data_IF_287001819414
#
_entry.id   IF_287001819414
#
_cell.length_a   1.000
_cell.length_b   1.000
_cell.length_c   1.000
_cell.angle_alpha   90.00
_cell.angle_beta   90.00
_cell.angle_gamma   90.00
#
_symmetry.space_group_name_H-M   'P 1'
#
loop_
_entity.id
_entity.type
_entity.pdbx_description
1 polymer ?
#
# COMPACT_ATOMS: atom_id res chain seq x y z
N UNK A 1 16.30 26.92 -24.73
CA UNK A 1 16.38 25.62 -24.54
C UNK A 1 16.24 24.93 -23.25
N UNK A 2 14.90 24.10 -23.40
CA UNK A 2 14.78 23.72 -21.19
C UNK A 2 15.41 22.47 -21.91
N UNK A 3 16.53 21.46 -20.84
CA UNK A 3 16.96 20.51 -20.88
C UNK A 3 16.35 19.62 -20.61
N UNK A 4 15.65 18.17 -20.89
CA UNK A 4 15.41 17.06 -20.73
C UNK A 4 16.25 17.07 -19.54
N UNK A 5 15.33 16.40 -18.29
CA UNK A 5 16.23 15.60 -17.20
C UNK A 5 16.84 14.21 -17.74
N UNK A 6 18.07 14.28 -17.42
CA UNK A 6 19.02 13.01 -17.77
C UNK A 6 19.01 12.69 -15.69
N UNK A 7 18.78 11.08 -16.30
CA UNK A 7 19.30 10.15 -14.86
C UNK A 7 20.52 9.51 -15.11
N UNK A 8 21.28 9.54 -14.20
CA UNK A 8 22.72 8.95 -13.89
C UNK A 8 22.80 8.11 -12.96
N UNK A 9 22.84 6.81 -13.42
CA UNK A 9 22.79 5.75 -12.39
C UNK A 9 24.62 5.31 -12.36
N UNK A 10 25.37 5.25 -11.51
CA UNK A 10 26.54 4.99 -10.94
C UNK A 10 26.95 4.38 -10.26
N UNK A 11 27.57 3.04 -9.78
CA UNK A 11 27.67 2.40 -11.08
C UNK A 11 26.09 1.26 -10.91
N UNK A 12 26.27 1.20 -12.57
CA UNK A 12 25.30 -0.10 -13.28
C UNK A 12 25.15 -1.17 -12.25
N UNK A 13 24.37 -1.83 -12.02
CA UNK A 13 24.48 -3.46 -10.76
C UNK A 13 25.09 -4.32 -11.57
N UNK A 14 26.52 -4.70 -11.27
CA UNK A 14 26.91 -5.84 -11.98
C UNK A 14 27.98 -5.22 -13.00
N UNK A 15 28.13 -4.17 -13.30
CA UNK A 15 28.90 -3.44 -14.75
C UNK A 15 29.70 -2.42 -14.09
N UNK A 16 31.27 -2.55 -15.00
CA UNK A 16 32.27 -1.21 -14.88
C UNK A 16 31.47 0.04 -15.29
N UNK A 17 30.40 0.44 -15.61
CA UNK A 17 30.15 1.22 -16.66
C UNK A 17 29.01 2.26 -15.77
N UNK A 18 28.77 3.72 -16.33
CA UNK A 18 27.87 4.67 -15.89
C UNK A 18 26.29 4.69 -16.85
N UNK A 19 25.39 3.97 -16.01
CA UNK A 19 24.30 4.84 -17.13
C UNK A 19 23.96 5.62 -16.90
N UNK A 20 23.34 6.32 -18.32
CA UNK A 20 22.72 7.97 -18.76
C UNK A 20 21.58 7.12 -19.27
N UNK A 21 20.33 7.75 -18.30
CA UNK A 21 19.06 7.44 -19.16
C UNK A 21 18.16 9.06 -19.45
N UNK A 22 17.97 8.88 -20.87
CA UNK A 22 17.92 10.33 -21.47
C UNK A 22 16.28 10.22 -22.09
N UNK A 23 15.22 10.64 -21.75
CA UNK A 23 14.03 10.33 -21.79
C UNK A 23 13.56 10.59 -23.09
N UNK A 24 12.91 9.84 -23.97
CA UNK A 24 13.03 9.60 -25.35
C UNK A 24 12.03 10.90 -25.81
N UNK A 25 11.89 11.04 -27.08
CA UNK A 25 11.43 12.06 -27.52
C UNK A 25 9.89 12.30 -27.62
N UNK A 26 8.80 10.72 -27.74
CA UNK A 26 7.46 10.48 -27.60
C UNK A 26 7.55 9.81 -26.16
N UNK A 27 6.82 10.00 -25.30
CA UNK A 27 6.32 9.10 -23.89
C UNK A 27 5.37 7.87 -24.35
N UNK A 28 5.73 6.71 -24.52
CA UNK A 28 4.59 5.70 -24.29
C UNK A 28 3.54 5.90 -22.83
N UNK A 29 2.84 5.83 -23.22
CA UNK A 29 1.57 5.20 -21.73
C UNK A 29 1.83 4.34 -21.47
N UNK A 30 1.84 3.84 -20.60
CA UNK A 30 1.92 2.38 -19.69
C UNK A 30 0.58 1.77 -19.31
N UNK A 31 0.09 1.10 -19.83
CA UNK A 31 -1.43 1.02 -19.36
C UNK A 31 -1.43 0.18 -18.36
N UNK A 32 -2.25 0.12 -17.59
CA UNK A 32 -2.62 -0.88 -16.26
C UNK A 32 -2.67 -2.25 -16.71
N UNK A 33 -3.99 -2.32 -17.92
CA UNK A 33 -4.36 -3.26 -18.63
C UNK A 33 -2.88 -4.33 -19.39
N UNK A 34 -2.07 -3.75 -19.99
CA UNK A 34 -1.06 -4.28 -20.07
C UNK A 34 -0.46 -5.29 -19.09
N UNK A 35 -0.25 -4.88 -17.91
CA UNK A 35 0.11 -5.35 -16.73
C UNK A 35 -0.69 -6.10 -15.72
N UNK A 36 -2.03 -6.41 -16.39
CA UNK A 36 -3.02 -7.39 -15.27
C UNK A 36 -3.59 -8.32 -16.37
N UNK A 37 -3.11 -8.41 -17.68
CA UNK A 37 -3.31 -9.21 -18.40
C UNK A 37 -1.63 -10.33 -18.63
N UNK A 38 -0.99 -10.02 -17.97
CA UNK A 38 0.24 -10.91 -17.93
C UNK A 38 0.47 -12.06 -17.17
N UNK A 39 0.78 -13.18 -16.94
CA UNK A 39 1.11 -13.65 -16.54
C UNK A 39 1.53 -14.18 -15.11
N UNK A 40 2.66 -13.12 -15.39
CA UNK A 40 3.13 -12.61 -13.85
C UNK A 40 1.92 -12.10 -12.85
N UNK A 41 0.90 -11.01 -13.39
CA UNK A 41 -0.14 -10.58 -12.50
C UNK A 41 -1.00 -11.92 -12.40
N UNK A 42 -1.58 -12.45 -13.06
CA UNK A 42 -2.81 -13.57 -13.22
C UNK A 42 -2.24 -14.75 -12.25
N UNK A 43 -0.98 -14.98 -12.56
CA UNK A 43 -0.91 -16.33 -11.58
C UNK A 43 0.06 -15.91 -10.34
N UNK A 44 -0.19 -14.59 -10.10
CA UNK A 44 0.75 -14.54 -8.59
C UNK A 44 0.22 -15.19 -7.12
N UNK A 45 0.51 -14.99 -6.71
CA UNK A 45 -0.20 -16.38 -5.32
C UNK A 45 -1.04 -15.60 -4.28
N UNK A 46 -0.12 -13.98 -4.00
CA UNK A 46 -0.97 -13.03 -3.25
C UNK A 46 -2.00 -12.51 -3.54
N UNK A 47 -3.15 -12.25 -3.25
CA UNK A 47 -4.18 -11.63 -2.96
C UNK A 47 -3.93 -9.76 -3.00
N UNK A 48 -2.78 -9.40 -2.63
CA UNK A 48 -2.68 -7.97 -2.32
C UNK A 48 -1.35 -8.02 -3.29
N UNK A 49 -1.46 -8.23 -4.52
CA UNK A 49 -0.39 -8.35 -5.78
C UNK A 49 -0.86 -6.94 -6.57
N UNK A 50 0.22 -5.91 -6.74
CA UNK A 50 -0.43 -5.46 -7.30
C UNK A 50 0.70 -4.66 -9.22
N UNK A 51 -0.04 -3.90 -9.95
CA UNK A 51 0.74 -3.61 -11.21
C UNK A 51 1.50 -2.45 -10.54
N UNK A 52 2.44 -2.58 -10.56
CA UNK A 52 3.40 -0.92 -10.35
C UNK A 52 3.65 -0.33 -11.52
N UNK A 53 4.01 -0.91 -12.39
CA UNK A 53 4.14 -0.30 -13.88
C UNK A 53 5.04 -0.95 -15.09
N UNK A 54 6.07 -0.63 -15.25
CA UNK A 54 7.17 -1.09 -16.35
C UNK A 54 8.11 -0.54 -15.80
N UNK A 55 9.36 -1.30 -16.12
CA UNK A 55 10.92 -0.67 -15.93
C UNK A 55 11.47 -0.15 -17.30
N UNK A 56 12.45 -0.31 -17.29
CA UNK A 56 13.30 1.07 -18.16
C UNK A 56 13.61 -0.18 -19.40
N UNK A 57 13.26 -1.49 -19.23
CA UNK A 57 13.46 -2.34 -20.71
C UNK A 57 12.07 -2.67 -20.78
N UNK A 58 11.10 -2.09 -20.65
CA UNK A 58 9.90 -2.44 -20.51
C UNK A 58 8.83 -3.76 -20.07
N UNK A 59 9.85 -4.24 -19.30
CA UNK A 59 9.20 -5.32 -18.35
C UNK A 59 8.22 -4.88 -17.86
N UNK A 60 7.02 -6.02 -17.39
CA UNK A 60 6.01 -5.28 -16.53
C UNK A 60 6.63 -5.87 -15.05
N UNK A 61 6.45 -4.65 -14.20
CA UNK A 61 6.46 -4.81 -12.92
C UNK A 61 5.35 -5.33 -12.23
N UNK A 62 5.43 -6.63 -11.59
CA UNK A 62 4.10 -6.73 -10.54
C UNK A 62 4.65 -6.69 -9.40
N UNK A 63 4.52 -6.36 -7.82
CA UNK A 63 4.98 -6.32 -6.67
C UNK A 63 4.01 -6.90 -6.06
N UNK A 64 3.82 -6.99 -4.46
CA UNK A 64 2.71 -7.69 -3.32
C UNK A 64 3.14 -6.82 -1.92
N UNK A 65 1.92 -6.33 -1.84
CA UNK A 65 1.94 -5.05 -0.22
C UNK A 65 2.30 -6.22 0.70
N UNK A 66 2.10 -7.75 0.64
CA UNK A 66 2.39 -8.85 1.67
C UNK A 66 3.87 -8.97 1.91
N UNK A 67 4.62 -8.94 0.66
CA UNK A 67 6.51 -8.61 1.09
C UNK A 67 6.47 -7.36 1.03
N UNK A 68 5.81 -6.38 0.95
CA UNK A 68 6.47 -5.41 1.82
C UNK A 68 5.57 -4.55 2.74
N UNK A 69 5.32 -5.19 4.10
CA UNK A 69 4.35 -5.35 4.85
C UNK A 69 3.22 -4.17 5.57
N UNK A 70 4.43 -2.92 4.67
CA UNK A 70 4.44 -1.45 5.09
C UNK A 70 4.84 -0.84 3.69
N UNK A 71 4.27 0.45 3.22
CA UNK A 71 4.68 0.97 1.90
C UNK A 71 4.54 2.42 1.90
N UNK A 72 5.42 3.15 1.93
CA UNK A 72 5.25 4.97 1.50
C UNK A 72 5.24 5.03 0.08
N UNK A 73 4.60 6.20 0.11
CA UNK A 73 4.48 6.44 -1.73
C UNK A 73 4.58 7.93 -1.21
N UNK A 74 5.49 8.48 -1.34
CA UNK A 74 5.56 9.82 -2.05
C UNK A 74 6.23 10.51 -3.25
N UNK A 75 5.46 11.67 -3.43
CA UNK A 75 5.40 12.53 -5.03
C UNK A 75 5.14 13.75 -4.58
N UNK A 76 5.26 14.99 -5.64
CA UNK A 76 4.57 16.54 -5.61
C UNK A 76 3.68 15.70 -6.59
N UNK A 77 2.30 17.40 -6.36
CA UNK A 77 1.60 17.36 -7.08
C UNK A 77 2.21 17.11 -8.47
N UNK A 78 1.06 16.13 -9.46
CA UNK A 78 1.16 15.68 -10.62
C UNK A 78 1.91 14.63 -10.73
N UNK A 79 3.23 14.39 -10.11
CA UNK A 79 4.16 13.10 -10.27
C UNK A 79 3.74 12.15 -10.64
N UNK A 80 1.95 11.38 -10.34
CA UNK A 80 1.33 10.37 -10.04
C UNK A 80 1.22 9.84 -9.35
N UNK A 81 1.20 9.93 -7.97
CA UNK A 81 1.05 9.30 -6.69
C UNK A 81 -0.41 8.87 -6.46
N UNK A 82 -1.26 9.39 -7.15
CA UNK A 82 -2.53 9.49 -7.09
C UNK A 82 -2.84 8.25 -7.84
N UNK A 83 -2.15 8.14 -9.23
CA UNK A 83 -2.33 7.11 -10.00
C UNK A 83 -1.67 6.00 -9.30
N UNK A 84 -0.80 6.14 -9.25
CA UNK A 84 -0.10 4.77 -8.21
C UNK A 84 -1.07 4.04 -7.16
N UNK A 85 -1.89 5.10 -6.29
CA UNK A 85 -2.51 4.22 -5.49
C UNK A 85 -3.87 3.79 -6.00
N UNK A 86 -4.47 4.58 -6.88
CA UNK A 86 -5.60 4.35 -7.72
C UNK A 86 -5.10 2.23 -8.46
N UNK A 87 -4.36 2.29 -9.14
CA UNK A 87 -3.62 1.16 -9.81
C UNK A 87 -3.16 0.30 -8.82
N UNK A 88 -2.74 0.44 -7.32
CA UNK A 88 -2.96 -0.50 -6.61
C UNK A 88 -4.27 -0.72 -5.91
N UNK A 89 -5.43 -0.26 -5.65
CA UNK A 89 -6.20 -0.63 -5.35
C UNK A 89 -7.35 -1.01 -6.60
N UNK A 90 -7.31 -0.59 -8.07
CA UNK A 90 -7.66 -1.64 -8.90
C UNK A 90 -7.08 -2.97 -8.95
N UNK A 91 -5.97 -3.34 -8.46
CA UNK A 91 -5.18 -4.07 -8.71
C UNK A 91 -5.80 -5.21 -7.96
N UNK A 92 -5.80 -4.67 -6.39
CA UNK A 92 -6.48 -5.93 -5.28
C UNK A 92 -8.39 -5.96 -5.85
N UNK A 93 -8.79 -5.06 -6.33
CA UNK A 93 -10.72 -5.40 -6.73
C UNK A 93 -10.13 -6.50 -7.85
N UNK A 94 -9.27 -6.22 -8.48
CA UNK A 94 -9.33 -7.25 -10.08
C UNK A 94 -8.87 -8.48 -9.44
N UNK A 95 -8.64 -8.73 -8.41
CA UNK A 95 -7.71 -9.99 -8.12
C UNK A 95 -8.54 -10.83 -6.89
N UNK A 96 -8.68 -9.50 -5.69
CA UNK A 96 -9.21 -10.39 -4.61
C UNK A 96 -10.84 -10.26 -4.32
N UNK A 97 -11.46 -11.25 -3.67
CA UNK A 97 -12.85 -10.83 -3.56
C UNK A 97 -13.21 -9.92 -2.56
N UNK A 98 -14.29 -9.76 -1.63
CA UNK A 98 -14.06 -9.04 -0.58
C UNK A 98 -13.99 -9.61 0.80
N UNK A 99 -14.08 -11.20 0.29
CA UNK A 99 -14.29 -12.01 1.86
C UNK A 99 -12.60 -12.38 1.70
N UNK A 100 -11.68 -12.35 0.90
CA UNK A 100 -10.31 -11.94 0.88
C UNK A 100 -9.44 -10.98 1.10
N UNK A 101 -9.84 -10.10 0.64
CA UNK A 101 -9.27 -8.90 1.06
C UNK A 101 -10.71 -7.40 1.43
N UNK A 102 -10.40 -6.63 2.47
CA UNK A 102 -10.63 -5.58 2.76
C UNK A 102 -10.09 -4.06 2.89
N UNK A 103 -10.72 -3.16 2.54
CA UNK A 103 -10.09 -1.93 2.49
C UNK A 103 -10.95 -0.90 3.55
N UNK A 104 -9.51 -0.35 4.23
CA UNK A 104 -9.49 1.21 5.25
C UNK A 104 -9.15 2.30 3.87
N UNK A 105 -10.18 3.21 3.96
CA UNK A 105 -9.40 4.52 3.25
C UNK A 105 -9.94 5.70 3.63
N UNK A 106 -8.71 6.58 3.99
CA UNK A 106 -8.66 7.73 4.46
C UNK A 106 -8.30 8.38 3.30
N UNK A 107 -9.13 9.66 3.62
CA UNK A 107 -8.83 11.10 2.38
C UNK A 107 -9.08 12.38 3.23
N UNK A 108 -8.41 12.62 3.80
CA UNK A 108 -9.09 14.01 4.22
C UNK A 108 -8.87 15.29 2.91
N UNK A 109 -9.13 14.71 1.80
CA UNK A 109 -8.64 16.14 1.27
C UNK A 109 -10.36 15.80 0.18
N UNK A 110 -11.22 14.48 0.58
CA UNK A 110 -11.64 14.51 -0.48
C UNK A 110 -11.93 14.38 -1.74
N UNK A 111 -10.55 13.82 -2.68
CA UNK A 111 -10.51 14.19 -4.15
C UNK A 111 -10.18 12.89 -4.68
N UNK A 112 -9.45 11.93 -4.10
CA UNK A 112 -8.79 10.79 -4.41
C UNK A 112 -9.89 9.15 -4.21
N UNK A 113 -9.83 9.32 -2.99
CA UNK A 113 -10.25 7.92 -2.77
C UNK A 113 -11.98 8.07 -2.34
N UNK A 114 -12.57 9.65 -2.47
CA UNK A 114 -13.96 9.14 -1.86
C UNK A 114 -15.12 8.43 -3.44
N UNK A 115 -14.18 8.43 -4.42
CA UNK A 115 -14.80 7.33 -5.68
C UNK A 115 -15.24 6.10 -5.21
N UNK A 116 -13.97 5.49 -4.20
CA UNK A 116 -14.62 4.02 -3.86
C UNK A 116 -15.72 4.01 -2.66
N UNK A 117 -16.18 4.43 -2.62
CA UNK A 117 -17.66 4.27 -1.53
C UNK A 117 -18.73 3.70 -1.95
N UNK A 118 -18.59 3.04 -1.31
CA UNK A 118 -20.14 2.13 -1.92
C UNK A 118 -19.87 0.41 -2.27
N UNK A 119 -18.33 0.08 -2.68
CA UNK A 119 -17.35 -1.05 -2.96
C UNK A 119 -17.72 -2.01 -1.75
N UNK A 120 -17.77 -2.96 -1.97
CA UNK A 120 -18.01 -4.02 -1.00
C UNK A 120 -17.17 -4.34 -0.28
N UNK A 121 -15.67 -4.05 -0.58
CA UNK A 121 -14.50 -4.29 -0.08
C UNK A 121 -14.48 -3.12 0.94
N UNK A 122 -14.78 -2.02 1.15
CA UNK A 122 -14.63 -1.35 2.27
C UNK A 122 -15.28 -1.99 3.46
N UNK A 123 -14.56 -1.91 4.70
CA UNK A 123 -15.10 -1.90 6.06
C UNK A 123 -15.79 -0.88 6.40
N UNK A 124 -15.38 0.54 6.13
CA UNK A 124 -16.29 1.56 6.38
C UNK A 124 -16.45 2.64 5.34
N UNK A 125 -16.94 3.76 5.29
CA UNK A 125 -16.83 4.53 4.30
C UNK A 125 -15.74 5.57 4.28
N UNK A 126 -15.39 5.86 3.33
CA UNK A 126 -13.85 6.63 3.26
C UNK A 126 -14.15 7.84 4.00
N UNK A 127 -12.94 7.68 5.35
CA UNK A 127 -12.71 8.78 6.18
C UNK A 127 -11.99 9.83 5.48
N UNK A 128 -13.15 10.57 5.82
CA UNK A 128 -12.48 12.50 5.06
C UNK A 128 -12.48 13.32 6.52
N UNK A 129 -12.69 12.79 7.60
CA UNK A 129 -12.43 14.12 8.77
C UNK A 129 -10.78 13.17 9.49
N UNK A 130 -10.44 14.63 9.59
CA UNK A 130 -8.52 13.59 10.13
C UNK A 130 -9.14 13.45 11.59
N UNK A 131 -9.89 13.95 12.22
CA UNK A 131 -9.90 13.40 13.46
C UNK A 131 -10.34 12.20 13.71
N UNK A 132 -11.21 11.59 12.85
CA UNK A 132 -12.09 10.14 12.32
C UNK A 132 -10.95 9.36 11.97
N UNK A 133 -9.86 9.85 11.25
CA UNK A 133 -9.02 9.38 10.85
C UNK A 133 -7.94 8.72 11.99
N UNK A 134 -7.65 9.70 12.89
CA UNK A 134 -7.15 9.03 14.22
C UNK A 134 -7.89 7.39 14.71
N UNK A 135 -9.05 7.70 14.92
CA UNK A 135 -9.94 6.69 15.29
C UNK A 135 -10.20 5.02 14.45
N UNK A 136 -9.93 5.59 13.29
CA UNK A 136 -9.44 4.40 12.32
C UNK A 136 -8.32 3.71 12.59
N UNK A 137 -7.55 4.32 12.72
CA UNK A 137 -6.61 3.96 12.46
C UNK A 137 -6.24 3.03 14.47
N UNK A 138 -6.36 3.78 15.20
CA UNK A 138 -6.72 3.05 16.23
C UNK A 138 -7.72 1.74 16.65
N UNK A 139 -8.64 1.87 15.79
CA UNK A 139 -9.80 0.94 15.01
C UNK A 139 -8.62 -0.56 15.08
N UNK A 140 -7.64 0.19 13.68
CA UNK A 140 -6.72 -0.91 13.46
C UNK A 140 -6.03 -1.88 14.13
N UNK A 141 -5.54 -0.86 14.95
CA UNK A 141 -4.32 -1.63 16.28
C UNK A 141 -5.47 -2.30 17.03
N UNK A 142 -6.74 -2.15 17.36
CA UNK A 142 -7.44 -3.11 18.43
C UNK A 142 -7.77 -4.80 17.19
N UNK A 143 -7.93 -3.99 16.14
CA UNK A 143 -8.32 -4.89 15.07
C UNK A 143 -7.22 -6.17 15.28
N UNK A 144 -5.94 -5.24 15.00
CA UNK A 144 -4.69 -6.49 14.77
C UNK A 144 -4.42 -7.19 16.27
N UNK A 145 -4.72 -6.59 17.34
CA UNK A 145 -4.13 -7.35 18.52
C UNK A 145 -5.48 -8.22 19.01
N UNK A 146 -6.98 -8.46 18.35
CA UNK A 146 -8.01 -8.85 18.59
C UNK A 146 -7.58 -10.33 17.66
N UNK A 147 -7.05 -10.37 16.58
CA UNK A 147 -6.48 -11.13 15.43
C UNK A 147 -5.19 -12.11 16.22
N UNK A 148 -4.12 -11.73 17.21
CA UNK A 148 -3.45 -12.53 17.39
C UNK A 148 -4.08 -12.69 18.88
N UNK A 149 -5.18 -12.47 19.25
CA UNK A 149 -5.62 -13.38 20.33
C UNK A 149 -6.24 -14.83 19.90
N UNK A 150 -6.79 -14.14 18.59
CA UNK A 150 -7.94 -15.35 17.98
C UNK A 150 -6.69 -16.04 17.58
N UNK A 151 -5.27 -16.17 16.81
CA UNK A 151 -3.98 -16.97 16.40
C UNK A 151 -3.32 -17.57 17.78
N UNK A 152 -3.70 -17.32 18.78
CA UNK A 152 -3.25 -17.92 19.86
C UNK A 152 -3.93 -18.78 20.94
N UNK A 153 -5.64 -19.07 20.34
CA UNK A 153 -6.40 -19.36 20.78
C UNK A 153 -6.55 -20.98 19.90
N UNK A 154 -6.23 -20.44 19.17
CA UNK A 154 -5.96 -21.47 17.49
C UNK A 154 -4.83 -22.59 17.46
N UNK A 155 -3.42 -22.10 18.29
CA UNK A 155 -2.17 -22.65 18.37
C UNK A 155 -1.59 -21.85 17.18
N UNK A 156 -1.56 -21.10 16.86
CA UNK A 156 -1.00 -20.28 15.22
C UNK A 156 -0.43 -18.83 15.45
N UNK A 157 0.45 -18.95 14.71
CA UNK A 157 1.24 -17.48 14.17
C UNK A 157 0.69 -16.11 13.49
N UNK A 158 -0.45 -17.06 12.73
CA UNK A 158 -0.24 -15.54 11.84
C UNK A 158 -1.74 -16.28 10.97
N UNK A 159 -2.15 -14.97 10.25
CA UNK A 159 -3.34 -15.12 9.50
C UNK A 159 -3.81 -16.15 8.46
N UNK A 160 -2.52 -17.13 8.03
CA UNK A 160 -2.43 -17.96 6.96
C UNK A 160 -2.55 -19.07 7.83
N UNK A 161 -1.63 -19.46 8.92
CA UNK A 161 -2.26 -20.59 9.56
C UNK A 161 -3.81 -20.77 10.38
N UNK A 162 -4.08 -19.55 10.81
CA UNK A 162 -5.75 -19.29 11.06
C UNK A 162 -6.16 -20.07 9.86
N UNK A 163 -6.50 -19.02 8.76
CA UNK A 163 -7.46 -19.21 7.71
C UNK A 163 -6.93 -21.11 7.25
N UNK A 164 -5.92 -21.46 7.51
CA UNK A 164 -5.88 -22.72 7.41
C UNK A 164 -6.32 -23.72 8.59
N UNK A 165 -6.43 -23.82 9.42
CA UNK A 165 -7.12 -24.26 10.64
C UNK A 165 -8.53 -24.13 10.17
N UNK A 166 -9.38 -22.84 10.30
CA UNK A 166 -10.66 -22.73 9.80
C UNK A 166 -11.27 -23.59 8.55
N UNK A 167 -10.38 -23.83 7.52
CA UNK A 167 -10.79 -24.52 6.33
C UNK A 167 -10.83 -25.68 6.61
N UNK A 168 -10.00 -26.34 7.46
CA UNK A 168 -10.04 -28.00 8.34
C UNK A 168 -11.32 -27.98 9.29
N UNK A 169 -11.36 -27.07 9.97
CA UNK A 169 -13.19 -27.41 10.64
C UNK A 169 -14.63 -27.03 9.87
N UNK A 170 -14.95 -25.94 9.27
CA UNK A 170 -16.14 -25.36 8.82
C UNK A 170 -15.77 -24.64 7.84
N UNK A 171 -14.61 -24.07 7.57
CA UNK A 171 -14.78 -22.99 6.56
C UNK A 171 -15.65 -21.69 6.48
N UNK A 172 -16.10 -21.73 7.88
CA UNK A 172 -16.78 -20.28 8.33
C UNK A 172 -16.04 -19.51 9.08
N UNK A 173 -15.73 -18.02 8.70
CA UNK A 173 -14.80 -17.79 9.26
C UNK A 173 -13.42 -17.07 9.73
N UNK A 174 -12.98 -17.53 8.20
CA UNK A 174 -12.03 -16.86 7.24
C UNK A 174 -11.45 -15.92 7.61
N UNK A 175 -10.50 -15.16 8.27
CA UNK A 175 -10.41 -13.25 7.86
C UNK A 175 -9.42 -13.11 6.87
N UNK A 176 -10.08 -11.89 5.91
CA UNK A 176 -9.21 -11.36 5.17
C UNK A 176 -8.70 -10.64 5.57
N UNK A 177 -6.87 -10.23 4.18
CA UNK A 177 -5.98 -9.48 4.52
C UNK A 177 -6.85 -7.87 4.43
N UNK A 178 -6.39 -6.76 5.32
CA UNK A 178 -6.65 -5.41 5.50
C UNK A 178 -5.79 -4.91 5.02
N UNK A 179 -6.03 -4.07 4.16
CA UNK A 179 -5.47 -2.77 3.69
C UNK A 179 -5.70 -1.29 4.19
N UNK A 180 -4.65 -0.68 4.65
CA UNK A 180 -5.24 0.63 5.15
C UNK A 180 -4.45 1.53 4.26
N UNK A 181 -5.46 1.96 3.46
CA UNK A 181 -4.67 3.23 2.48
C UNK A 181 -4.90 4.80 3.44
N UNK A 182 -3.66 5.64 3.45
CA UNK A 182 -3.80 7.38 3.59
C UNK A 182 -3.34 7.93 2.88
N UNK A 183 -4.19 8.47 1.82
CA UNK A 183 -3.74 9.29 0.77
C UNK A 183 -2.95 10.89 1.03
N UNK A 184 -3.56 11.31 2.16
CA UNK A 184 -2.33 12.40 2.73
C UNK A 184 -1.88 12.26 3.73
N UNK A 185 -0.89 11.91 4.28
CA UNK A 185 -0.72 11.42 5.61
C UNK A 185 -0.24 13.24 6.35
N UNK A 186 0.33 13.83 6.02
CA UNK A 186 0.88 15.16 5.98
C UNK A 186 -0.53 15.64 6.63
N UNK A 187 -1.98 15.55 6.47
CA UNK A 187 -3.47 16.47 7.11
C UNK A 187 -3.32 15.56 8.14
N UNK A 188 -3.34 14.79 8.42
CA UNK A 188 -3.71 13.85 9.74
C UNK A 188 -2.26 14.51 10.54
N UNK A 189 -0.75 14.52 10.17
CA UNK A 189 0.06 14.63 11.31
C UNK A 189 0.12 16.29 11.33
N UNK A 190 -0.78 16.97 10.99
CA UNK A 190 -1.42 18.25 11.28
C UNK A 190 -2.27 18.50 12.65
N UNK A 191 -3.23 17.72 12.70
CA UNK A 191 -4.32 17.96 12.98
C UNK A 191 -4.16 17.09 14.72
N UNK A 192 -3.27 15.45 14.51
CA UNK A 192 -3.46 14.43 15.48
C UNK A 192 -2.43 14.08 15.62
N UNK A 193 -1.02 14.66 15.23
CA UNK A 193 0.17 13.81 14.90
C UNK A 193 0.41 12.67 16.05
N UNK A 194 0.58 12.83 17.23
CA UNK A 194 0.67 11.88 18.69
C UNK A 194 0.27 10.58 18.21
N UNK A 195 -1.34 10.60 18.26
CA UNK A 195 -2.32 9.21 18.03
C UNK A 195 -2.07 8.11 16.46
N UNK A 196 -1.54 9.66 15.54
CA UNK A 196 -2.05 8.94 14.17
C UNK A 196 -0.04 8.49 13.72
N UNK A 197 0.95 8.88 14.59
CA UNK A 197 2.33 8.47 14.55
C UNK A 197 2.47 6.97 15.67
N UNK A 198 1.53 7.32 16.45
CA UNK A 198 1.98 5.54 17.83
C UNK A 198 1.29 4.79 16.60
N UNK A 199 -0.50 4.83 16.22
CA UNK A 199 -1.08 4.15 15.52
C UNK A 199 -0.43 3.12 14.41
N UNK A 200 0.37 4.36 13.43
CA UNK A 200 0.98 3.87 12.66
C UNK A 200 2.45 3.10 12.90
N UNK A 201 3.03 3.21 14.01
CA UNK A 201 4.29 2.20 14.40
C UNK A 201 3.76 1.35 15.16
N UNK A 202 2.39 1.24 15.94
CA UNK A 202 2.16 0.23 16.22
C UNK A 202 1.95 -1.34 14.74
N UNK A 203 1.43 -0.73 14.15
CA UNK A 203 0.84 -1.31 13.05
C UNK A 203 1.93 -1.52 11.99
N UNK A 204 2.86 -0.84 11.81
CA UNK A 204 3.88 -0.96 11.22
C UNK A 204 4.92 -2.74 11.47
N UNK A 205 4.96 -2.18 13.26
CA UNK A 205 5.74 -3.68 13.75
C UNK A 205 5.25 -4.69 13.94
N UNK A 206 3.75 -4.80 13.86
CA UNK A 206 3.01 -6.14 14.17
C UNK A 206 2.26 -6.63 13.36
N UNK A 207 1.68 -5.64 12.44
CA UNK A 207 0.58 -5.61 11.76
C UNK A 207 0.41 -6.90 10.39
N UNK A 208 1.79 -7.20 10.03
CA UNK A 208 2.21 -8.00 8.93
C UNK A 208 1.90 -9.28 9.24
N UNK A 209 2.25 -10.08 10.35
CA UNK A 209 1.53 -11.70 10.73
C UNK A 209 0.03 -11.80 11.09
N UNK A 210 -0.71 -10.27 11.27
CA UNK A 210 -2.20 -10.33 11.52
C UNK A 210 -2.84 -9.81 9.73
N UNK A 211 -1.39 -10.06 9.31
CA UNK A 211 -2.36 -9.45 7.68
C UNK A 211 -2.77 -8.36 7.32
N UNK A 212 -2.47 -7.69 8.24
CA UNK A 212 -2.94 -5.94 7.92
C UNK A 212 -1.61 -5.01 7.43
N UNK A 213 -2.07 -4.50 6.84
CA UNK A 213 -0.92 -3.67 5.46
C UNK A 213 -1.22 -2.27 5.71
N UNK A 214 0.02 -1.51 5.84
CA UNK A 214 -0.39 0.06 5.30
C UNK A 214 0.32 0.72 4.11
N UNK A 215 -0.53 1.39 3.50
CA UNK A 215 -0.66 2.09 2.26
C UNK A 215 -0.19 3.60 2.69
N UNK A 216 0.64 3.99 3.32
CA UNK A 216 0.99 5.86 3.42
C UNK A 216 1.32 6.47 2.30
N UNK A 217 0.84 7.74 2.23
CA UNK A 217 0.79 8.40 0.83
C UNK A 217 1.18 9.93 1.04
N UNK A 218 1.69 10.49 0.83
CA UNK A 218 2.02 11.97 0.96
C UNK A 218 2.86 12.66 -0.07
N UNK A 219 2.21 14.09 -0.20
CA UNK A 219 2.56 14.94 -1.24
C UNK A 219 3.98 16.15 -0.25
N UNK A 220 3.99 15.81 1.09
CA UNK A 220 5.33 16.77 1.66
C UNK A 220 5.67 15.92 2.22
N UNK A 221 6.88 15.04 1.46
CA UNK A 221 8.22 14.42 2.28
C UNK A 221 9.07 14.96 3.00
N UNK A 222 8.58 15.83 3.64
CA UNK A 222 9.34 16.41 4.89
C UNK A 222 9.48 15.95 6.23
N UNK A 223 10.70 16.10 6.96
CA UNK A 223 11.11 15.29 7.83
C UNK A 223 9.91 16.08 9.48
N UNK A 224 8.91 16.33 9.26
CA UNK A 224 7.87 16.59 10.33
C UNK A 224 6.99 15.81 9.86
N UNK A 225 6.89 15.13 8.72
CA UNK A 225 5.12 14.06 8.45
C UNK A 225 6.21 12.96 8.01
N UNK A 226 7.42 12.77 7.33
CA UNK A 226 7.96 11.51 7.02
C UNK A 226 8.60 11.49 8.58
N UNK A 227 8.85 11.39 9.92
CA UNK A 227 9.83 11.35 10.75
C UNK A 227 10.77 10.51 10.75
N UNK A 228 11.53 10.38 11.89
CA UNK A 228 12.19 9.07 12.16
C UNK A 228 11.77 8.28 12.27
N UNK A 229 10.60 7.49 12.96
CA UNK A 229 9.77 6.72 13.50
C UNK A 229 9.26 5.87 12.12
N UNK A 230 8.57 6.63 11.94
CA UNK A 230 7.84 6.43 10.45
C UNK A 230 8.62 5.86 8.96
N UNK A 231 9.82 6.14 9.25
CA UNK A 231 10.78 5.42 8.12
C UNK A 231 11.41 4.35 8.55
N UNK A 232 11.66 4.06 9.43
CA UNK A 232 12.41 2.85 11.20
C UNK A 232 11.60 1.86 10.86
N UNK A 233 10.18 1.97 10.46
CA UNK A 233 9.06 0.85 10.41
C UNK A 233 8.32 0.69 9.18
N UNK A 234 8.85 1.46 8.03
CA UNK A 234 8.38 1.66 6.65
C UNK A 234 9.60 1.61 5.45
N UNK A 235 10.10 0.20 5.37
CA UNK A 235 10.90 0.10 4.35
C UNK A 235 10.97 0.37 3.08
N UNK A 236 10.03 -0.30 2.80
CA UNK A 236 9.50 -0.15 1.40
C UNK A 236 9.25 1.07 1.52
N UNK A 237 9.54 1.87 0.12
CA UNK A 237 8.88 2.85 -0.85
C UNK A 237 8.80 3.28 -1.69
N UNK A 238 8.19 3.82 -2.31
CA UNK A 238 8.05 4.47 -3.72
C UNK A 238 8.00 5.92 -3.57
N UNK A 239 8.94 6.62 -4.33
CA UNK A 239 9.39 8.23 -4.82
C UNK A 239 8.69 8.14 -6.43
N UNK A 240 7.74 8.96 -6.45
CA UNK A 240 7.59 10.07 -7.99
C UNK A 240 7.94 11.47 -8.00
#
# INVERSE_FOLDING_TARGET
>A
MAAKSIRIEAPIPGKQAVGIEVPNEESEVVHIRDILQTDEFKEHKSKLAFALGKDVSGDAIVTDIAKMPHVLIAGATGSGKSVCINTLIASIIYKAKPSEAKLVMIDPKIVELSVYNGIPHLLIPVVTDPKKAAGALAWAVQEMENRYTMFASKGVRDLKGYNEVIEKEDNFGKLPHIVIIVDELADLMMVAKGDVEDAICRLAQKARAAGMHLVIATQRPSVDVVTGLIKANIPSRIAF
#
